data_IF_263144439952
#
_entry.id   IF_263144439952
#
_cell.length_a   1.000
_cell.length_b   1.000
_cell.length_c   1.000
_cell.angle_alpha   90.00
_cell.angle_beta   90.00
_cell.angle_gamma   90.00
#
_symmetry.space_group_name_H-M   'P 1'
#
loop_
_entity.id
_entity.type
_entity.pdbx_description
1 polymer ?
#
# COMPACT_ATOMS: atom_id res chain seq x y z
N UNK A 1 6.98 1.90 53.58
CA UNK A 1 7.88 3.16 53.03
C UNK A 1 7.97 3.00 51.75
N UNK A 2 7.02 4.38 50.71
CA UNK A 2 6.16 3.95 49.70
C UNK A 2 7.28 5.10 48.99
N UNK A 3 7.54 4.71 47.77
CA UNK A 3 8.19 6.12 46.75
C UNK A 3 6.91 6.56 45.99
N UNK A 4 7.19 8.30 46.36
CA UNK A 4 6.37 8.98 45.70
C UNK A 4 7.33 9.30 44.16
N UNK A 5 6.20 9.20 43.29
CA UNK A 5 6.02 9.33 42.11
C UNK A 5 6.08 10.70 41.75
N UNK A 6 7.11 11.76 41.29
CA UNK A 6 6.70 13.09 40.60
C UNK A 6 6.40 13.24 39.15
N UNK A 7 5.65 14.20 38.97
CA UNK A 7 4.81 14.50 37.74
C UNK A 7 5.57 15.96 37.39
N UNK A 8 6.32 15.99 36.17
CA UNK A 8 6.52 17.50 35.70
C UNK A 8 5.68 17.67 34.74
N UNK A 9 4.63 19.00 35.05
CA UNK A 9 3.68 19.67 34.47
C UNK A 9 4.61 20.01 33.40
N UNK A 10 4.50 20.02 31.88
CA UNK A 10 4.98 21.04 30.61
C UNK A 10 3.92 21.81 30.77
N UNK A 11 4.18 23.47 30.46
CA UNK A 11 2.88 24.49 30.25
C UNK A 11 2.75 24.61 28.46
N UNK A 12 1.95 24.47 28.19
CA UNK A 12 1.30 25.15 26.84
C UNK A 12 1.53 26.69 26.69
N UNK A 13 2.52 27.01 25.74
CA UNK A 13 2.58 28.22 24.86
C UNK A 13 1.36 28.63 23.42
N UNK A 14 0.86 29.38 23.46
CA UNK A 14 -0.16 29.60 22.37
C UNK A 14 1.00 31.10 21.44
N UNK A 15 0.76 30.75 20.21
CA UNK A 15 1.61 31.99 19.15
C UNK A 15 0.83 32.83 19.32
N UNK A 16 1.14 34.25 19.21
CA UNK A 16 0.66 35.65 19.10
C UNK A 16 0.52 35.28 17.37
N UNK A 17 -0.59 35.92 16.98
CA UNK A 17 -0.30 36.73 15.57
C UNK A 17 -0.27 37.95 15.16
N UNK A 18 0.56 37.44 14.59
CA UNK A 18 0.81 39.24 13.90
C UNK A 18 0.29 39.44 12.74
N UNK A 19 -0.46 41.22 12.81
CA UNK A 19 -0.91 41.62 11.85
C UNK A 19 -0.92 41.46 10.49
N UNK A 20 -1.63 42.18 9.54
CA UNK A 20 -1.34 42.13 7.69
C UNK A 20 -1.66 43.47 7.74
N UNK A 21 -0.54 44.83 7.27
CA UNK A 21 -1.24 45.96 6.95
C UNK A 21 -2.19 46.14 6.04
N UNK A 22 -2.87 47.35 6.19
CA UNK A 22 -3.72 47.67 5.77
C UNK A 22 -3.45 47.80 3.33
N UNK A 23 -4.03 47.50 2.54
CA UNK A 23 -4.32 47.73 1.44
C UNK A 23 -5.31 49.01 1.18
N UNK A 24 -5.46 50.28 1.05
CA UNK A 24 -6.47 50.97 0.56
C UNK A 24 -7.44 50.54 -0.77
N UNK A 25 -8.09 50.74 -0.71
CA UNK A 25 -9.41 50.29 -1.61
C UNK A 25 -9.91 51.92 -2.19
N UNK A 26 -10.08 51.95 -3.64
CA UNK A 26 -10.47 53.06 -4.13
C UNK A 26 -11.90 52.99 -4.46
N UNK A 27 -12.23 54.09 -3.53
CA UNK A 27 -14.10 54.27 -4.18
C UNK A 27 -14.88 54.47 -5.57
N UNK A 28 -15.41 53.39 -6.19
CA UNK A 28 -15.71 53.69 -7.10
C UNK A 28 -17.81 53.68 -6.61
N UNK A 29 -18.10 54.83 -6.29
CA UNK A 29 -20.02 55.03 -6.14
C UNK A 29 -20.42 54.59 -7.35
N UNK A 30 -21.14 53.13 -7.16
CA UNK A 30 -21.85 52.79 -8.22
C UNK A 30 -23.14 52.60 -7.48
N UNK A 31 -24.38 53.03 -7.90
CA UNK A 31 -25.35 52.81 -7.14
C UNK A 31 -26.01 51.09 -7.16
N UNK A 32 -25.89 51.34 -6.21
CA UNK A 32 -26.34 49.83 -5.81
C UNK A 32 -28.27 49.59 -5.42
N UNK A 33 -28.82 48.77 -6.46
CA UNK A 33 -30.08 49.24 -5.65
C UNK A 33 -30.33 47.87 -4.75
N UNK A 34 -30.81 47.74 -3.82
CA UNK A 34 -31.41 47.02 -2.60
C UNK A 34 -32.05 46.07 -3.23
N UNK A 35 -31.22 44.57 -3.19
CA UNK A 35 -31.55 43.69 -3.64
C UNK A 35 -32.58 42.91 -2.24
N UNK A 36 -33.76 42.25 -2.62
CA UNK A 36 -34.80 42.13 -1.74
C UNK A 36 -33.89 40.84 -0.73
N UNK A 37 -34.19 40.84 0.33
CA UNK A 37 -33.49 40.07 1.61
C UNK A 37 -33.92 38.24 1.14
N UNK A 38 -33.40 37.64 0.25
CA UNK A 38 -32.77 36.52 0.00
C UNK A 38 -33.40 35.63 1.12
N UNK A 39 -34.73 35.35 1.41
CA UNK A 39 -34.94 34.49 2.47
C UNK A 39 -34.31 33.39 2.75
N UNK A 40 -33.64 32.68 3.61
CA UNK A 40 -32.72 31.66 3.33
C UNK A 40 -33.51 30.28 3.36
N UNK A 41 -33.29 29.64 2.80
CA UNK A 41 -34.02 28.10 2.54
C UNK A 41 -33.58 27.08 3.16
N UNK A 42 -32.36 27.27 4.42
CA UNK A 42 -31.01 26.99 4.98
C UNK A 42 -31.42 26.27 6.04
N UNK A 43 -32.65 26.51 7.17
CA UNK A 43 -33.07 25.98 8.26
C UNK A 43 -33.57 24.48 8.17
N UNK A 44 -34.45 24.33 7.53
CA UNK A 44 -35.14 23.08 6.98
C UNK A 44 -34.60 22.90 5.96
N UNK A 45 -33.45 22.51 5.32
CA UNK A 45 -32.81 21.47 4.46
C UNK A 45 -31.80 21.10 5.34
N UNK A 46 -31.02 21.74 6.26
CA UNK A 46 -30.24 21.47 7.34
C UNK A 46 -30.81 20.06 8.50
N UNK A 47 -31.78 20.65 8.94
CA UNK A 47 -33.29 19.89 9.26
C UNK A 47 -33.28 18.43 8.96
N UNK A 48 -33.97 18.90 7.83
CA UNK A 48 -34.20 17.35 6.97
C UNK A 48 -32.98 16.21 6.60
N UNK A 49 -31.73 16.80 6.56
CA UNK A 49 -30.49 16.13 6.30
C UNK A 49 -30.09 15.19 7.31
N UNK A 50 -30.51 16.31 8.92
CA UNK A 50 -30.11 15.79 10.50
C UNK A 50 -30.95 14.59 10.40
N UNK A 51 -32.13 14.68 10.23
CA UNK A 51 -32.93 13.45 10.36
C UNK A 51 -32.87 12.26 9.35
N UNK A 52 -32.06 12.65 8.26
CA UNK A 52 -31.92 11.25 7.32
C UNK A 52 -30.44 10.55 7.46
N UNK A 53 -29.70 11.58 8.14
CA UNK A 53 -28.49 11.33 8.71
C UNK A 53 -28.83 10.44 9.87
N UNK A 54 -29.60 10.39 10.63
CA UNK A 54 -29.85 10.00 12.17
C UNK A 54 -30.56 8.14 11.54
N UNK A 55 -31.40 8.55 10.76
CA UNK A 55 -32.50 7.11 10.37
C UNK A 55 -31.39 6.30 9.75
N UNK A 56 -30.63 6.79 8.90
CA UNK A 56 -28.99 6.32 8.43
C UNK A 56 -28.57 4.74 9.41
N UNK A 57 -27.99 6.17 10.41
CA UNK A 57 -27.50 5.49 11.78
C UNK A 57 -27.96 4.32 12.48
N UNK A 58 -29.28 4.75 12.83
CA UNK A 58 -29.99 3.61 13.22
C UNK A 58 -30.21 2.39 12.43
N UNK A 59 -30.24 2.48 11.00
CA UNK A 59 -30.14 1.16 10.35
C UNK A 59 -29.06 0.50 10.17
N UNK A 60 -28.23 1.16 9.84
CA UNK A 60 -26.68 0.60 9.74
C UNK A 60 -26.32 0.20 11.37
N UNK A 61 -26.87 0.53 12.54
CA UNK A 61 -26.80 -0.21 14.03
C UNK A 61 -27.56 -1.15 13.96
N UNK A 62 -29.03 -1.58 13.39
CA UNK A 62 -29.96 -2.85 13.03
C UNK A 62 -29.13 -3.47 12.29
N UNK A 63 -28.71 -3.42 11.49
CA UNK A 63 -27.71 -4.59 10.42
C UNK A 63 -26.86 -4.93 11.18
N UNK A 64 -25.74 -4.19 11.83
CA UNK A 64 -24.93 -4.89 12.53
C UNK A 64 -24.65 -5.68 13.76
N UNK A 65 -26.22 -5.38 14.16
CA UNK A 65 -27.15 -6.45 15.51
C UNK A 65 -27.32 -7.45 14.87
N UNK A 66 -28.53 -7.80 13.59
CA UNK A 66 -28.49 -8.71 12.67
C UNK A 66 -27.15 -9.68 12.64
N UNK A 67 -26.15 -8.93 11.95
CA UNK A 67 -25.06 -9.73 11.67
C UNK A 67 -24.55 -10.65 12.86
N UNK A 68 -24.25 -9.52 14.15
CA UNK A 68 -23.86 -10.43 15.16
C UNK A 68 -24.65 -11.74 15.51
N UNK A 69 -26.05 -11.68 15.75
CA UNK A 69 -26.70 -12.78 15.95
C UNK A 69 -26.81 -13.74 14.69
N UNK A 70 -26.58 -13.44 13.32
CA UNK A 70 -26.34 -14.56 12.31
C UNK A 70 -24.69 -15.35 12.98
N UNK A 71 -24.02 -14.73 13.27
CA UNK A 71 -22.71 -14.84 13.90
C UNK A 71 -22.98 -16.03 14.82
N UNK A 72 -23.97 -15.64 16.03
CA UNK A 72 -24.16 -16.40 17.18
C UNK A 72 -24.73 -17.50 17.23
N UNK A 73 -25.51 -17.47 16.23
CA UNK A 73 -26.44 -18.94 15.45
C UNK A 73 -25.23 -19.78 14.82
N UNK A 74 -24.44 -19.27 13.88
CA UNK A 74 -23.59 -20.15 13.18
C UNK A 74 -22.58 -20.76 14.15
N UNK A 75 -22.21 -20.18 15.32
CA UNK A 75 -21.15 -20.59 16.15
C UNK A 75 -21.92 -21.28 17.34
N UNK A 76 -23.09 -21.54 17.35
CA UNK A 76 -23.37 -22.10 18.23
C UNK A 76 -24.47 -23.47 17.57
N UNK A 77 -24.81 -23.44 16.25
CA UNK A 77 -24.33 -24.84 15.34
C UNK A 77 -23.23 -25.08 14.88
N UNK A 78 -22.25 -24.63 14.98
CA UNK A 78 -21.15 -25.71 14.68
C UNK A 78 -20.80 -26.29 15.96
N UNK A 79 -20.89 -25.21 17.35
CA UNK A 79 -21.00 -26.22 18.59
C UNK A 79 -21.47 -27.73 18.76
N UNK A 80 -22.74 -27.60 18.47
CA UNK A 80 -23.55 -28.68 18.58
C UNK A 80 -23.48 -29.87 17.70
N UNK A 81 -23.03 -29.81 16.66
CA UNK A 81 -22.17 -30.56 15.44
C UNK A 81 -20.99 -31.05 16.05
N UNK A 82 -19.99 -30.47 16.38
CA UNK A 82 -18.94 -30.74 17.53
C UNK A 82 -19.16 -31.97 18.54
N UNK A 83 -20.28 -32.03 18.96
CA UNK A 83 -21.18 -32.58 20.45
C UNK A 83 -21.37 -33.82 19.82
N UNK A 84 -21.73 -34.08 18.48
CA UNK A 84 -22.42 -35.05 17.65
C UNK A 84 -21.40 -35.67 16.71
N UNK A 85 -20.04 -35.73 16.78
CA UNK A 85 -19.40 -36.40 15.73
C UNK A 85 -19.58 -37.47 16.37
N UNK A 86 -19.47 -38.46 15.88
CA UNK A 86 -18.98 -40.12 16.68
C UNK A 86 -17.58 -39.67 17.00
N UNK A 87 -16.74 -40.07 18.06
CA UNK A 87 -15.65 -40.05 18.38
C UNK A 87 -15.23 -41.38 17.50
N UNK A 88 -13.89 -41.35 16.75
CA UNK A 88 -13.54 -41.99 16.51
C UNK A 88 -12.91 -42.70 17.51
N UNK A 89 -12.65 -44.38 18.09
CA UNK A 89 -12.33 -44.42 18.81
C UNK A 89 -10.49 -44.92 18.87
N UNK A 90 -9.41 -43.60 19.44
CA UNK A 90 -8.50 -43.69 19.44
C UNK A 90 -7.87 -44.14 20.76
N UNK A 91 -7.61 -45.36 20.42
CA UNK A 91 -6.15 -45.72 21.87
C UNK A 91 -5.37 -45.10 21.98
N UNK A 92 -5.15 -44.91 23.18
CA UNK A 92 -4.24 -43.58 23.56
C UNK A 92 -3.13 -44.92 24.04
N UNK A 93 -1.93 -44.83 23.33
CA UNK A 93 -0.57 -45.01 23.63
C UNK A 93 0.47 -43.72 24.01
N UNK A 94 0.72 -43.59 25.07
CA UNK A 94 1.46 -42.73 25.13
C UNK A 94 2.97 -43.39 24.83
N UNK A 95 3.68 -42.76 24.16
CA UNK A 95 5.04 -42.33 23.81
C UNK A 95 5.30 -41.13 23.55
N UNK A 96 5.62 -40.12 24.41
CA UNK A 96 6.84 -39.23 24.41
C UNK A 96 8.23 -40.16 23.71
N UNK A 97 8.68 -39.96 22.39
CA UNK A 97 9.73 -40.19 21.38
C UNK A 97 10.00 -39.40 20.13
N UNK A 98 10.22 -37.99 20.77
CA UNK A 98 11.38 -37.33 19.71
C UNK A 98 12.18 -38.39 19.05
N UNK A 99 11.56 -38.39 18.36
CA UNK A 99 12.46 -38.83 17.01
C UNK A 99 12.03 -39.37 15.61
N UNK A 100 12.36 -38.49 14.52
CA UNK A 100 11.84 -38.50 12.76
C UNK A 100 11.05 -39.75 12.56
N UNK A 101 10.25 -40.08 12.88
CA UNK A 101 9.32 -40.30 11.89
C UNK A 101 9.23 -39.12 10.59
N UNK A 102 9.85 -39.69 9.76
CA UNK A 102 9.87 -38.82 8.52
C UNK A 102 8.44 -39.24 8.16
N UNK A 103 7.67 -38.10 8.02
CA UNK A 103 6.31 -38.05 7.25
C UNK A 103 6.60 -38.51 5.81
N UNK A 104 5.95 -39.69 5.51
CA UNK A 104 6.24 -40.17 3.93
C UNK A 104 5.18 -38.99 3.03
N UNK A 105 5.93 -37.66 2.87
CA UNK A 105 5.22 -36.77 1.49
C UNK A 105 4.88 -37.54 0.73
N UNK A 106 3.88 -36.76 0.45
CA UNK A 106 3.36 -37.14 -0.71
C UNK A 106 4.58 -37.24 -2.22
N UNK A 107 4.69 -37.83 -3.19
CA UNK A 107 5.30 -37.66 -4.52
C UNK A 107 5.26 -36.52 -5.46
N UNK A 108 3.98 -35.91 -5.10
CA UNK A 108 3.40 -34.91 -5.86
C UNK A 108 3.73 -33.41 -4.87
N UNK A 109 3.64 -33.30 -3.66
CA UNK A 109 4.72 -32.35 -2.79
C UNK A 109 5.95 -32.47 -2.99
N UNK A 110 6.49 -33.68 -2.91
CA UNK A 110 8.07 -33.38 -3.72
C UNK A 110 8.51 -33.07 -4.70
N UNK A 111 7.70 -33.53 -5.78
CA UNK A 111 7.84 -32.47 -7.30
C UNK A 111 7.62 -31.12 -7.56
N UNK A 112 6.22 -31.01 -6.21
CA UNK A 112 6.37 -29.11 -7.00
C UNK A 112 7.31 -28.82 -5.85
N UNK A 113 8.05 -29.00 -4.83
CA UNK A 113 8.92 -28.43 -3.98
C UNK A 113 10.12 -28.32 -4.65
N UNK A 114 10.52 -29.03 -5.90
CA UNK A 114 11.28 -28.99 -6.44
C UNK A 114 11.49 -28.22 -7.78
N UNK A 115 10.04 -27.61 -8.04
CA UNK A 115 9.81 -27.18 -9.04
C UNK A 115 10.19 -25.58 -8.49
N UNK A 116 10.08 -24.87 -7.20
CA UNK A 116 10.16 -23.45 -6.78
C UNK A 116 11.30 -23.84 -5.82
N UNK A 117 12.41 -22.55 -6.19
CA UNK A 117 13.56 -22.57 -5.42
C UNK A 117 13.34 -22.15 -3.74
N UNK A 118 13.80 -22.88 -2.87
CA UNK A 118 13.93 -22.27 -1.74
C UNK A 118 12.63 -22.66 -1.43
N UNK A 119 11.09 -23.46 -1.48
CA UNK A 119 10.14 -23.52 -0.89
C UNK A 119 10.44 -25.00 -0.16
N UNK A 120 9.92 -25.62 0.88
CA UNK A 120 10.84 -26.73 1.28
C UNK A 120 9.33 -27.50 0.99
N UNK A 121 9.63 -28.85 0.82
CA UNK A 121 8.02 -29.52 0.83
C UNK A 121 7.46 -29.81 1.95
N UNK A 122 7.87 -29.21 3.42
CA UNK A 122 6.92 -29.06 4.53
C UNK A 122 5.99 -28.23 4.32
N UNK A 123 6.28 -26.54 3.53
CA UNK A 123 5.68 -26.08 3.36
C UNK A 123 4.59 -26.35 2.62
N UNK A 124 4.68 -26.93 1.39
CA UNK A 124 4.05 -26.93 0.03
C UNK A 124 2.88 -28.75 0.47
N UNK A 125 3.16 -29.37 1.93
CA UNK A 125 2.34 -30.39 2.38
C UNK A 125 1.43 -29.55 3.49
N UNK A 126 1.72 -28.54 4.00
CA UNK A 126 1.05 -27.82 4.59
C UNK A 126 0.25 -26.98 4.30
N UNK A 127 -0.06 -26.47 2.88
CA UNK A 127 -0.36 -26.08 1.99
C UNK A 127 -1.52 -27.29 1.09
N UNK A 128 -1.27 -27.92 1.09
CA UNK A 128 -2.24 -29.52 0.66
C UNK A 128 -2.80 -29.88 1.87
N UNK A 129 -2.81 -30.18 2.92
CA UNK A 129 -3.44 -30.54 4.04
C UNK A 129 -4.45 -29.38 5.38
N UNK A 130 -4.16 -27.71 4.18
CA UNK A 130 -4.87 -27.42 5.26
C UNK A 130 -4.42 -26.22 6.25
N UNK A 131 -3.13 -27.18 6.53
CA UNK A 131 -2.42 -26.92 7.93
C UNK A 131 -1.44 -25.25 8.07
N UNK A 132 -1.23 -24.67 6.51
CA UNK A 132 -0.80 -23.97 6.04
C UNK A 132 -1.35 -22.42 6.88
N UNK A 133 -0.79 -21.52 7.44
CA UNK A 133 -1.06 -20.32 8.16
C UNK A 133 -1.03 -18.51 7.53
N UNK A 134 -1.50 -17.84 7.08
CA UNK A 134 -1.12 -17.44 6.70
C UNK A 134 0.42 -16.26 6.90
N UNK A 135 0.50 -16.50 8.02
CA UNK A 135 2.02 -15.51 8.43
C UNK A 135 3.43 -16.58 7.98
N UNK A 136 3.07 -17.81 7.86
CA UNK A 136 3.93 -18.86 6.44
C UNK A 136 3.92 -18.21 5.85
N UNK A 137 3.27 -17.64 4.53
CA UNK A 137 3.62 -17.02 3.67
C UNK A 137 4.76 -16.32 2.83
N UNK A 138 5.76 -16.02 3.95
CA UNK A 138 6.98 -15.51 3.92
C UNK A 138 8.16 -16.79 3.82
N UNK A 139 7.37 -17.98 4.47
CA UNK A 139 8.31 -19.42 3.66
C UNK A 139 8.41 -19.07 2.76
N UNK A 140 7.29 -19.34 1.84
CA UNK A 140 7.52 -19.13 0.16
C UNK A 140 7.96 -18.08 -0.74
N UNK A 141 8.65 -17.70 0.36
CA UNK A 141 10.04 -16.64 -0.57
C UNK A 141 11.44 -17.12 -1.06
N UNK A 142 11.51 -16.75 -2.56
CA UNK A 142 12.63 -17.66 -3.07
C UNK A 142 14.03 -17.25 -2.37
N UNK A 143 14.25 -15.91 -1.69
CA UNK A 143 15.21 -15.68 -1.29
C UNK A 143 15.29 -15.62 0.47
N UNK A 144 14.37 -16.83 1.40
CA UNK A 144 14.08 -16.45 2.78
C UNK A 144 15.03 -17.17 2.82
N UNK A 145 16.39 -17.31 2.94
CA UNK A 145 17.99 -18.11 3.63
C UNK A 145 18.56 -16.71 3.36
N UNK A 146 18.76 -15.78 3.12
CA UNK A 146 18.95 -14.42 3.15
C UNK A 146 18.32 -13.29 3.84
N UNK A 147 17.04 -13.29 4.43
CA UNK A 147 16.26 -12.92 5.44
C UNK A 147 16.49 -13.18 6.52
N UNK A 148 17.16 -13.11 7.80
CA UNK A 148 17.21 -12.92 8.62
C UNK A 148 15.96 -12.72 9.45
N UNK A 149 15.44 -14.21 9.82
CA UNK A 149 14.30 -14.03 10.37
C UNK A 149 14.51 -14.20 12.22
N UNK A 150 14.41 -13.41 12.73
CA UNK A 150 14.56 -13.58 14.14
C UNK A 150 12.93 -13.96 14.55
N UNK A 151 13.14 -14.86 15.50
CA UNK A 151 11.21 -15.74 15.53
C UNK A 151 10.17 -14.51 15.98
N UNK A 152 10.70 -13.35 16.43
CA UNK A 152 10.03 -12.28 16.68
C UNK A 152 9.91 -11.11 15.77
N UNK A 153 10.78 -11.18 14.54
CA UNK A 153 10.62 -10.05 14.20
C UNK A 153 9.59 -10.57 12.61
N UNK A 154 9.29 -11.82 11.99
CA UNK A 154 8.65 -11.79 11.04
C UNK A 154 7.52 -11.09 10.58
N UNK A 155 6.90 -10.06 11.34
CA UNK A 155 5.80 -9.11 10.74
C UNK A 155 6.44 -7.85 10.22
N UNK A 156 7.50 -7.68 11.12
CA UNK A 156 8.50 -6.45 10.44
C UNK A 156 9.03 -6.51 8.91
N UNK A 157 9.54 -8.23 8.66
CA UNK A 157 10.01 -8.04 7.13
C UNK A 157 9.05 -7.98 5.89
N UNK A 158 7.68 -8.68 6.66
CA UNK A 158 7.04 -8.01 5.16
C UNK A 158 6.53 -6.33 4.89
N UNK A 159 6.64 -5.83 6.57
CA UNK A 159 6.06 -4.72 6.17
C UNK A 159 7.29 -3.65 5.91
N UNK A 160 8.33 -4.13 5.83
CA UNK A 160 9.37 -3.20 5.05
C UNK A 160 9.30 -3.28 3.98
N UNK A 161 9.25 -4.28 3.23
CA UNK A 161 8.95 -4.51 1.63
C UNK A 161 7.55 -5.40 1.18
N UNK A 162 6.89 -4.79 0.36
CA UNK A 162 5.94 -5.13 -0.26
C UNK A 162 6.32 -6.30 -1.18
N UNK A 163 7.77 -6.37 -1.63
CA UNK A 163 7.74 -7.57 -2.82
C UNK A 163 7.97 -8.95 -2.27
N UNK A 164 8.23 -8.94 -0.63
CA UNK A 164 8.80 -10.34 -0.38
C UNK A 164 7.27 -10.83 -0.14
N UNK A 165 6.04 -9.85 0.29
CA UNK A 165 4.48 -10.48 -0.09
C UNK A 165 3.99 -11.07 -1.47
N UNK A 166 4.29 -10.04 -2.07
CA UNK A 166 4.44 -10.50 -3.56
C UNK A 166 4.73 -11.80 -4.48
N UNK A 167 5.70 -11.76 -3.73
CA UNK A 167 6.63 -13.10 -4.38
C UNK A 167 6.39 -14.53 -3.86
N UNK A 168 5.80 -13.83 -2.41
CA UNK A 168 5.19 -14.81 -1.77
C UNK A 168 4.19 -15.45 -2.32
N UNK A 169 2.99 -14.82 -2.30
CA UNK A 169 1.94 -15.04 -2.46
C UNK A 169 1.78 -15.52 -4.14
N UNK A 170 2.78 -15.51 -4.99
CA UNK A 170 3.21 -16.21 -6.08
C UNK A 170 3.34 -17.34 -6.19
N UNK A 171 4.16 -17.56 -5.88
CA UNK A 171 4.75 -18.57 -5.38
C UNK A 171 3.37 -19.56 -4.33
N UNK A 172 2.61 -19.49 -3.81
CA UNK A 172 1.19 -19.89 -2.87
C UNK A 172 0.46 -20.17 -3.84
N UNK A 173 0.32 -19.12 -4.67
CA UNK A 173 -0.52 -19.08 -6.05
C UNK A 173 -0.19 -20.64 -6.89
N UNK A 174 1.18 -20.35 -7.21
CA UNK A 174 1.60 -21.38 -8.18
C UNK A 174 1.30 -22.61 -7.54
N UNK A 175 1.61 -22.83 -5.95
CA UNK A 175 1.57 -24.18 -5.25
C UNK A 175 0.32 -25.05 -5.25
N UNK A 176 -0.75 -23.90 -4.76
CA UNK A 176 -2.18 -24.28 -5.20
C UNK A 176 -2.75 -24.78 -6.30
N UNK A 177 -2.53 -23.79 -7.58
CA UNK A 177 -2.48 -24.22 -9.13
C UNK A 177 -2.60 -25.50 -9.44
N UNK A 178 -0.75 -25.91 -9.02
CA UNK A 178 -0.34 -27.63 -9.10
C UNK A 178 -1.16 -28.54 -8.14
N UNK A 179 -1.57 -28.36 -7.12
CA UNK A 179 -2.26 -29.33 -6.39
C UNK A 179 -3.32 -29.10 -6.37
N UNK A 180 -4.49 -28.53 -6.91
CA UNK A 180 -5.81 -28.09 -6.67
C UNK A 180 -6.11 -27.44 -7.69
N UNK A 181 -6.03 -26.76 -8.68
CA UNK A 181 -6.17 -26.16 -10.17
C UNK A 181 -6.55 -27.00 -10.96
N UNK A 182 -6.81 -28.46 -11.02
CA UNK A 182 -7.69 -28.87 -11.96
C UNK A 182 -9.55 -29.06 -11.55
N UNK A 183 -9.52 -29.65 -9.96
CA UNK A 183 -10.84 -29.48 -9.49
C UNK A 183 -11.07 -27.82 -9.20
N UNK A 184 -10.58 -26.68 -9.06
CA UNK A 184 -10.44 -25.40 -8.97
C UNK A 184 -9.73 -24.31 -9.53
N UNK A 185 -10.17 -24.62 -10.96
CA UNK A 185 -9.72 -23.02 -11.88
C UNK A 185 -9.93 -22.02 -11.61
N UNK A 186 -11.16 -21.90 -11.64
CA UNK A 186 -11.55 -20.11 -10.68
C UNK A 186 -10.39 -19.54 -9.41
N UNK A 187 -10.40 -20.75 -8.58
CA UNK A 187 -9.60 -20.10 -7.58
C UNK A 187 -8.34 -19.61 -8.00
N UNK A 188 -7.89 -19.84 -9.15
CA UNK A 188 -6.55 -19.03 -9.42
C UNK A 188 -6.89 -17.94 -9.99
N UNK A 189 -7.69 -17.64 -10.67
CA UNK A 189 -8.32 -16.40 -10.94
C UNK A 189 -8.95 -15.14 -10.25
N UNK A 190 -9.54 -15.84 -8.90
CA UNK A 190 -9.78 -15.18 -7.71
C UNK A 190 -9.10 -14.73 -7.09
N UNK A 191 -7.41 -15.56 -6.67
CA UNK A 191 -6.84 -15.26 -6.11
C UNK A 191 -5.72 -13.98 -7.22
N UNK A 192 -5.40 -14.00 -8.35
CA UNK A 192 -5.00 -13.17 -8.95
C UNK A 192 -6.09 -11.79 -8.78
N UNK A 193 -7.04 -11.51 -8.65
CA UNK A 193 -7.70 -10.66 -8.66
C UNK A 193 -7.66 -10.27 -7.11
N UNK A 194 -7.33 -11.09 -6.16
CA UNK A 194 -7.11 -10.33 -4.92
C UNK A 194 -5.82 -9.84 -5.20
N UNK A 195 -4.76 -10.31 -5.70
CA UNK A 195 -3.11 -9.87 -5.71
C UNK A 195 -3.44 -8.50 -6.38
N UNK A 196 -4.25 -8.35 -7.63
CA UNK A 196 -4.06 -7.14 -8.65
C UNK A 196 -4.95 -6.07 -7.26
N UNK A 197 -5.69 -6.55 -6.78
CA UNK A 197 -6.80 -5.46 -5.62
C UNK A 197 -5.46 -4.99 -4.33
N UNK A 198 -4.54 -5.74 -3.74
CA UNK A 198 -3.85 -5.29 -2.79
C UNK A 198 -2.39 -4.53 -3.55
N UNK A 199 -2.08 -4.91 -5.11
CA UNK A 199 -1.12 -4.06 -5.56
C UNK A 199 -1.96 -2.61 -6.28
N UNK A 200 -3.06 -2.64 -6.02
CA UNK A 200 -3.83 -1.24 -6.48
C UNK A 200 -4.14 -0.36 -5.05
N UNK A 201 -4.50 -1.35 -4.10
CA UNK A 201 -4.41 -0.32 -2.92
C UNK A 201 -2.97 0.09 -2.21
N UNK A 202 -2.00 -0.60 -2.47
CA UNK A 202 -0.52 -0.31 -2.22
C UNK A 202 -0.04 0.94 -2.55
N UNK A 203 -0.94 1.31 -3.94
CA UNK A 203 -0.70 2.55 -4.80
C UNK A 203 -1.03 3.64 -3.74
N UNK A 204 -2.19 3.90 -2.73
CA UNK A 204 -2.85 4.84 -2.29
C UNK A 204 -2.38 4.48 -0.93
N UNK A 205 -2.25 3.65 -0.24
CA UNK A 205 -2.52 3.58 1.29
C UNK A 205 -1.23 3.10 1.73
N UNK A 206 -0.79 3.28 3.30
CA UNK A 206 0.48 2.57 3.40
C UNK A 206 0.74 1.09 3.22
N UNK A 207 1.88 0.70 3.24
CA UNK A 207 1.99 -1.13 2.96
C UNK A 207 1.47 -1.59 3.73
N UNK A 208 1.88 -1.01 5.61
CA UNK A 208 1.66 -1.72 6.44
C UNK A 208 0.02 -2.45 6.52
N UNK A 209 -0.86 -1.42 6.34
CA UNK A 209 -2.43 -1.19 6.42
C UNK A 209 -3.13 -2.74 4.88
N UNK A 210 -2.41 -2.26 4.18
CA UNK A 210 -2.41 -3.25 2.80
C UNK A 210 -2.16 -4.74 3.43
N UNK A 211 -0.85 -4.48 4.17
CA UNK A 211 -0.50 -5.95 4.40
C UNK A 211 -1.19 -6.81 5.67
N UNK A 212 -1.69 -5.77 6.57
CA UNK A 212 -2.60 -6.14 7.80
C UNK A 212 -3.58 -7.12 7.13
N UNK A 213 -4.54 -5.99 6.01
CA UNK A 213 -5.41 -6.22 5.25
C UNK A 213 -5.52 -7.51 4.74
N UNK A 214 -4.53 -8.05 3.68
CA UNK A 214 -3.85 -9.27 3.39
C UNK A 214 -4.00 -10.41 3.74
N UNK A 215 -3.28 -10.10 5.36
CA UNK A 215 -3.17 -11.86 6.34
C UNK A 215 -4.53 -12.09 6.53
N UNK A 216 -5.37 -10.77 6.99
CA UNK A 216 -6.94 -10.87 7.65
C UNK A 216 -7.40 -11.51 6.41
N UNK A 217 -7.64 -10.86 5.60
CA UNK A 217 -8.37 -11.93 4.08
C UNK A 217 -7.74 -12.83 3.67
N UNK A 218 -6.74 -13.74 4.22
CA UNK A 218 -5.71 -14.97 3.67
C UNK A 218 -7.18 -15.86 5.19
N UNK A 219 -7.12 -15.19 6.54
CA UNK A 219 -7.66 -16.30 7.53
C UNK A 219 -8.95 -15.95 7.40
N UNK A 220 -9.24 -15.31 6.73
CA UNK A 220 -11.03 -15.38 6.54
C UNK A 220 -11.37 -16.29 5.41
N UNK A 221 -10.59 -16.45 4.31
CA UNK A 221 -10.91 -17.51 3.43
C UNK A 221 -10.74 -18.83 3.83
N UNK A 222 -9.45 -19.16 4.63
CA UNK A 222 -9.12 -20.42 5.49
C UNK A 222 -9.98 -20.90 5.98
N UNK A 223 -10.87 -19.78 6.94
CA UNK A 223 -11.96 -20.16 7.69
C UNK A 223 -13.34 -20.50 7.35
N UNK A 224 -13.32 -20.44 5.90
CA UNK A 224 -14.36 -20.44 5.26
C UNK A 224 -14.15 -21.74 4.37
N UNK A 225 -13.19 -21.52 2.88
CA UNK A 225 -12.74 -22.46 2.28
C UNK A 225 -11.57 -21.59 1.47
N UNK A 226 -10.49 -22.62 1.56
CA UNK A 226 -9.91 -21.82 0.57
C UNK A 226 -9.71 -22.48 -1.22
N UNK A 227 -11.06 -22.90 -1.24
CA UNK A 227 -11.27 -23.60 -2.42
C UNK A 227 -12.36 -23.46 -3.22
N UNK A 228 -13.05 -21.87 -2.47
CA UNK A 228 -14.08 -21.19 -2.90
C UNK A 228 -13.95 -19.99 -3.15
N UNK A 229 -14.19 -19.73 -4.87
CA UNK A 229 -13.57 -18.59 -5.34
C UNK A 229 -14.30 -17.12 -5.51
N UNK A 230 -15.54 -17.55 -4.41
CA UNK A 230 -15.95 -16.61 -4.31
C UNK A 230 -15.90 -15.66 -2.99
N UNK A 231 -15.34 -16.48 -1.78
CA UNK A 231 -14.84 -16.45 -1.03
C UNK A 231 -13.24 -15.63 -0.90
N UNK A 232 -12.19 -15.63 -2.34
CA UNK A 232 -11.20 -14.56 -2.59
C UNK A 232 -12.01 -13.65 -3.32
N UNK A 233 -13.04 -13.59 -4.08
CA UNK A 233 -13.45 -12.04 -4.27
C UNK A 233 -14.42 -11.40 -3.62
N UNK A 234 -14.58 -11.87 -2.40
CA UNK A 234 -15.87 -11.41 -1.34
C UNK A 234 -14.78 -10.16 -0.24
N UNK A 235 -15.03 -8.55 -0.73
CA UNK A 235 -14.52 -7.94 -0.12
C UNK A 235 -15.56 -6.86 0.65
N UNK A 236 -16.09 -7.49 1.82
CA UNK A 236 -16.85 -6.47 2.48
C UNK A 236 -16.74 -4.90 2.79
N UNK A 237 -17.51 -4.12 1.79
CA UNK A 237 -17.14 -2.86 2.50
C UNK A 237 -16.54 -2.45 3.63
N UNK A 238 -17.23 -2.97 4.44
CA UNK A 238 -17.25 -2.57 6.30
C UNK A 238 -15.96 -2.94 6.61
N UNK A 239 -15.33 -3.87 6.10
CA UNK A 239 -13.73 -4.46 6.15
C UNK A 239 -12.98 -3.92 5.41
N UNK A 240 -13.22 -3.32 4.29
CA UNK A 240 -12.29 -2.31 3.36
C UNK A 240 -12.08 -1.16 3.90
N UNK A 241 -13.57 -0.63 4.52
CA UNK A 241 -13.13 0.71 4.81
C UNK A 241 -12.22 1.03 5.75
N UNK A 242 -12.66 -0.15 7.43
CA UNK A 242 -12.11 -0.06 8.22
C UNK A 242 -9.76 -0.13 8.64
N UNK A 243 -9.44 -0.50 7.03
CA UNK A 243 -7.75 -0.46 6.85
C UNK A 243 -7.70 0.30 5.64
N UNK A 244 -8.76 0.83 4.45
CA UNK A 244 -8.40 1.59 3.35
C UNK A 244 -9.19 3.02 4.20
N UNK A 245 -8.75 3.85 5.31
CA UNK A 245 -9.05 4.81 5.50
C UNK A 245 -8.46 5.99 4.64
N UNK A 246 -9.19 7.29 4.97
CA UNK A 246 -8.15 8.59 4.75
C UNK A 246 -7.12 8.80 5.89
N UNK A 247 -6.88 7.92 6.75
CA UNK A 247 -5.66 8.47 7.44
C UNK A 247 -4.30 7.44 7.74
N UNK A 248 -4.63 6.46 6.62
CA UNK A 248 -3.76 5.57 6.12
C UNK A 248 -3.30 6.26 4.71
N UNK A 249 -3.72 7.10 4.19
CA UNK A 249 -3.41 7.57 2.68
C UNK A 249 -2.07 7.84 2.34
N UNK A 250 -1.27 7.55 1.40
CA UNK A 250 0.04 7.76 1.30
C UNK A 250 0.11 9.39 0.99
N UNK A 251 1.64 10.25 1.96
CA UNK A 251 1.47 11.23 1.51
C UNK A 251 1.33 11.72 -0.26
N UNK A 252 0.46 12.73 -0.67
CA UNK A 252 0.83 12.75 -2.19
C UNK A 252 1.93 12.67 -2.27
N UNK A 253 2.09 12.22 -3.68
CA UNK A 253 3.57 11.97 -4.02
C UNK A 253 4.16 13.04 -3.87
N UNK A 254 5.20 13.36 -3.35
CA UNK A 254 5.75 14.85 -3.45
C UNK A 254 6.10 15.49 -4.78
N UNK A 255 5.57 16.50 -4.69
CA UNK A 255 6.06 17.45 -6.07
C UNK A 255 6.81 18.23 -5.55
N UNK A 256 8.23 17.06 -5.53
CA UNK A 256 9.71 17.77 -5.23
C UNK A 256 9.56 18.32 -5.75
N UNK A 257 9.50 20.35 -6.27
CA UNK A 257 9.75 21.28 -6.94
C UNK A 257 11.02 20.85 -8.08
N UNK A 258 10.99 19.99 -9.09
CA UNK A 258 11.97 19.85 -9.95
C UNK A 258 12.84 20.86 -9.56
N UNK A 259 13.93 20.26 -8.65
CA UNK A 259 14.92 20.66 -8.32
C UNK A 259 15.89 21.10 -9.15
N UNK A 260 15.70 22.61 -9.70
CA UNK A 260 15.76 22.69 -11.42
C UNK A 260 17.73 22.51 -10.90
N UNK A 261 18.49 21.26 -11.74
CA UNK A 261 19.65 20.96 -10.80
C UNK A 261 20.55 23.01 -11.61
N UNK A 262 20.77 23.24 -10.39
CA UNK A 262 21.63 24.23 -10.80
C UNK A 262 22.95 23.47 -10.81
N UNK A 263 22.66 23.51 -12.33
CA UNK A 263 24.03 23.03 -13.25
C UNK A 263 24.43 24.84 -12.99
N UNK A 264 24.67 25.38 -12.38
CA UNK A 264 26.46 25.86 -12.15
C UNK A 264 27.64 25.37 -12.62
N UNK A 265 27.50 25.52 -13.88
CA UNK A 265 28.49 24.27 -14.51
C UNK A 265 29.47 24.85 -14.44
N UNK A 266 30.44 24.03 -13.71
CA UNK A 266 31.84 23.77 -13.64
C UNK A 266 32.10 23.16 -15.06
N UNK A 267 31.82 24.22 -16.42
CA UNK A 267 32.64 24.21 -17.49
C UNK A 267 34.14 24.12 -17.33
N UNK A 268 34.75 23.19 -17.01
CA UNK A 268 36.03 22.69 -17.03
C UNK A 268 36.51 21.84 -18.08
N UNK A 269 35.94 22.75 -19.04
CA UNK A 269 36.56 22.90 -20.79
C UNK A 269 37.18 24.00 -21.12
N UNK A 270 38.33 24.58 -20.95
CA UNK A 270 38.55 25.38 -21.38
C UNK A 270 38.60 25.47 -23.09
N UNK A 271 38.33 26.11 -23.83
CA UNK A 271 37.76 26.62 -25.73
C UNK A 271 36.71 25.87 -26.08
N UNK A 272 35.40 25.78 -25.49
CA UNK A 272 34.26 25.94 -26.17
C UNK A 272 34.07 27.54 -26.34
N UNK A 273 33.81 27.36 -28.00
CA UNK A 273 33.65 28.72 -28.77
C UNK A 273 32.40 29.36 -28.01
N UNK A 274 32.15 30.84 -28.09
CA UNK A 274 30.89 31.41 -27.97
C UNK A 274 29.78 31.41 -28.75
N UNK A 275 28.78 30.85 -28.12
CA UNK A 275 27.38 30.85 -29.37
C UNK A 275 27.19 31.97 -29.09
N UNK A 276 26.94 32.84 -28.35
CA UNK A 276 26.80 34.16 -28.55
C UNK A 276 27.32 35.25 -29.54
N UNK A 277 28.37 35.13 -29.81
CA UNK A 277 29.08 35.58 -31.30
C UNK A 277 29.04 35.22 -32.23
N UNK A 278 28.85 33.91 -31.95
CA UNK A 278 28.17 33.33 -33.49
C UNK A 278 26.97 33.52 -33.68
N UNK A 279 26.05 34.37 -33.34
CA UNK A 279 24.75 35.02 -33.16
C UNK A 279 24.67 36.40 -34.55
N UNK A 280 23.88 36.33 -35.04
CA UNK A 280 23.63 37.56 -36.13
C UNK A 280 23.64 38.93 -34.75
N UNK A 281 23.30 38.86 -33.89
CA UNK A 281 23.33 39.86 -32.50
C UNK A 281 24.71 40.15 -31.70
N UNK A 282 26.12 39.55 -32.23
CA UNK A 282 27.21 39.28 -31.31
C UNK A 282 27.22 39.02 -30.37
N UNK A 283 28.45 38.78 -28.96
CA UNK A 283 28.50 39.18 -28.14
C UNK A 283 28.91 40.12 -27.63
N UNK A 284 28.37 41.07 -26.62
CA UNK A 284 28.79 41.89 -26.17
C UNK A 284 29.84 42.15 -25.05
N UNK A 285 29.57 40.88 -24.60
CA UNK A 285 30.83 40.89 -23.26
C UNK A 285 32.21 40.97 -23.52
N UNK A 286 32.65 42.36 -22.47
CA UNK A 286 34.02 42.61 -23.54
C UNK A 286 35.14 41.43 -22.91
N UNK A 287 34.92 40.90 -21.92
CA UNK A 287 35.81 39.63 -21.19
C UNK A 287 35.10 38.18 -21.21
N UNK A 288 34.65 37.93 -22.39
CA UNK A 288 33.65 36.75 -22.49
C UNK A 288 35.12 35.75 -21.76
N UNK A 289 34.41 34.88 -21.02
CA UNK A 289 35.55 33.44 -20.72
C UNK A 289 34.79 32.73 -22.21
N UNK A 290 34.49 32.56 -22.95
CA UNK A 290 34.81 31.59 -24.31
C UNK A 290 35.42 32.09 -25.51
N UNK A 291 36.09 31.47 -26.21
CA UNK A 291 36.92 31.41 -27.13
C UNK A 291 35.63 32.47 -28.18
N UNK A 292 36.12 33.72 -28.53
CA UNK A 292 34.67 33.98 -29.70
C UNK A 292 36.20 33.63 -31.30
N UNK A 293 35.12 33.19 -31.80
CA UNK A 293 35.86 31.93 -32.80
C UNK A 293 34.28 31.70 -33.57
N UNK A 294 34.78 31.69 -35.23
CA UNK A 294 33.47 31.28 -35.88
C UNK A 294 33.69 29.78 -35.59
N UNK A 295 32.17 29.47 -35.30
CA UNK A 295 31.55 28.04 -35.32
C UNK A 295 31.60 26.70 -36.51
N UNK A 296 31.82 27.10 -37.11
CA UNK A 296 32.30 26.45 -39.00
C UNK A 296 33.62 26.29 -39.33
N UNK A 297 34.00 27.02 -39.47
CA UNK A 297 35.57 27.34 -39.65
C UNK A 297 36.48 27.48 -38.49
N UNK A 298 36.35 27.93 -37.03
CA UNK A 298 36.84 27.74 -36.35
C UNK A 298 38.20 29.12 -36.30
N UNK A 299 38.03 30.38 -37.21
CA UNK A 299 38.38 31.61 -37.75
C UNK A 299 38.18 32.31 -36.07
N UNK A 300 39.21 33.53 -35.66
CA UNK A 300 38.48 34.15 -35.06
C UNK A 300 38.25 35.73 -35.41
N UNK A 301 39.06 36.09 -36.33
CA UNK A 301 38.46 37.26 -37.61
C UNK A 301 36.68 37.43 -37.87
N UNK A 302 35.99 36.72 -37.52
CA UNK A 302 34.50 36.85 -37.99
C UNK A 302 33.91 35.75 -37.33
N UNK A 303 32.30 35.79 -37.08
CA UNK A 303 31.52 35.22 -35.95
C UNK A 303 30.53 34.64 -37.41
N UNK A 304 29.95 33.30 -37.10
CA UNK A 304 29.13 32.41 -38.19
C UNK A 304 28.55 33.05 -39.53
N UNK A 305 27.68 34.05 -39.19
CA UNK A 305 27.12 34.66 -40.36
C UNK A 305 27.78 35.75 -41.02
N UNK A 306 29.00 35.86 -40.94
CA UNK A 306 30.14 36.22 -41.97
C UNK A 306 30.74 35.40 -42.56
N UNK A 307 31.09 34.17 -41.96
CA UNK A 307 31.49 32.76 -42.86
C UNK A 307 31.77 32.72 -44.09
N UNK A 308 32.34 33.10 -44.93
CA UNK A 308 32.69 32.44 -46.65
C UNK A 308 31.99 30.86 -46.67
N UNK A 309 31.95 30.10 -45.72
CA UNK A 309 31.79 28.78 -45.83
C UNK A 309 30.42 28.50 -45.42
N UNK A 310 29.34 28.84 -45.12
CA UNK A 310 27.91 28.94 -44.85
C UNK A 310 27.19 28.80 -46.33
#
# INVERSE_FOLDING_TARGET
MDPATKVPTKATEAPESQGTPEQGVPSQVGNFIPNPPTTSPSILTTLQNQLDLSERKTRIAELNLQIAQSEARRLASDADTAQSAPMPNASSTDVANTSGHGEHLSPLVLKISRELACVSAQDVNDIYTGKFEPWNLIRLHPMRHYLVFDNDATSNVFSSNPLIYFHSFLNYMYVYARLFGKEHPDVGIAQNRFLAFIMEKAQYYTWETCLEYAMRHHLFVKRRSIHDAAVWLDHPTVQTDGYFSHFHILPAPSTRKRQRSNTAGTSASDAAVCRKFNKKSGCTWRNCPRTHACSICGDKGHARPACAQT
#
